data_IF_168952169894
#
_entry.id   IF_168952169894
#
_cell.length_a   1.000
_cell.length_b   1.000
_cell.length_c   1.000
_cell.angle_alpha   90.00
_cell.angle_beta   90.00
_cell.angle_gamma   90.00
#
_symmetry.space_group_name_H-M   'P 1'
#
loop_
_entity.id
_entity.type
_entity.pdbx_description
1 polymer ?
#
# COMPACT_ATOMS: atom_id res chain seq x y z
N UNK A 1 -26.85 20.04 -35.74
CA UNK A 1 -26.19 21.11 -36.83
C UNK A 1 -24.86 21.44 -36.27
N UNK A 2 -23.45 20.86 -36.76
CA UNK A 2 -22.76 20.36 -35.36
C UNK A 2 -21.44 21.74 -35.62
N UNK A 3 -20.84 21.54 -34.14
CA UNK A 3 -19.50 22.30 -34.12
C UNK A 3 -18.94 21.65 -32.59
N UNK A 4 -18.91 20.59 -31.91
CA UNK A 4 -18.37 20.21 -31.37
C UNK A 4 -17.60 18.61 -31.39
N UNK A 5 -16.95 18.59 -32.62
CA UNK A 5 -16.53 17.51 -32.76
C UNK A 5 -14.93 17.11 -33.42
N UNK A 6 -14.42 18.56 -33.48
CA UNK A 6 -12.79 18.42 -34.37
C UNK A 6 -11.83 19.35 -33.35
N UNK A 7 -11.85 19.50 -31.85
CA UNK A 7 -10.71 20.04 -31.00
C UNK A 7 -10.18 18.78 -30.68
N UNK A 8 -9.31 18.64 -31.76
CA UNK A 8 -8.00 17.04 -31.04
C UNK A 8 -8.69 16.04 -30.00
N UNK A 9 -8.69 15.23 -30.38
CA UNK A 9 -8.08 13.84 -29.87
C UNK A 9 -6.19 13.99 -29.81
N UNK A 10 -6.44 14.58 -28.21
CA UNK A 10 -4.78 14.62 -28.38
C UNK A 10 -4.35 12.92 -28.27
N UNK A 11 -3.32 13.10 -29.10
CA UNK A 11 -2.58 11.81 -29.59
C UNK A 11 -2.33 10.70 -28.06
N UNK A 12 -2.87 9.62 -28.40
CA UNK A 12 -2.83 8.35 -27.01
C UNK A 12 -1.62 8.34 -26.60
N UNK A 13 -1.00 9.21 -25.47
CA UNK A 13 -0.23 8.62 -24.83
C UNK A 13 1.70 9.21 -25.18
N UNK A 14 1.06 10.49 -26.48
CA UNK A 14 2.57 11.11 -26.94
C UNK A 14 2.82 12.27 -25.60
N UNK A 15 3.69 12.79 -25.83
CA UNK A 15 4.04 14.15 -25.04
C UNK A 15 3.45 15.28 -25.33
N UNK A 16 2.63 16.23 -24.73
CA UNK A 16 2.36 17.72 -24.71
C UNK A 16 3.74 18.55 -24.96
N UNK A 17 4.61 18.46 -23.78
CA UNK A 17 5.76 19.24 -23.28
C UNK A 17 6.95 18.53 -23.01
N UNK A 18 8.03 19.42 -22.86
CA UNK A 18 9.13 18.72 -22.52
C UNK A 18 9.35 19.28 -21.04
N UNK A 19 10.13 18.93 -20.08
CA UNK A 19 10.78 19.04 -18.91
C UNK A 19 12.08 18.83 -19.08
N UNK A 20 12.56 19.99 -18.88
CA UNK A 20 14.31 20.24 -18.90
C UNK A 20 15.09 19.89 -17.41
N UNK A 21 15.69 19.55 -17.18
CA UNK A 21 16.34 18.87 -15.93
C UNK A 21 17.54 20.32 -16.26
N UNK A 22 17.78 20.28 -14.57
CA UNK A 22 19.01 21.31 -14.62
C UNK A 22 20.20 20.71 -14.71
N UNK A 23 21.27 21.73 -15.13
CA UNK A 23 23.13 20.57 -15.47
C UNK A 23 23.34 19.50 -14.80
N UNK A 24 23.64 18.63 -14.86
CA UNK A 24 24.57 17.60 -13.94
C UNK A 24 22.80 16.64 -13.27
N UNK A 25 21.76 17.27 -13.29
CA UNK A 25 20.84 16.38 -12.42
C UNK A 25 20.26 15.45 -12.92
N UNK A 26 20.59 14.56 -14.51
CA UNK A 26 20.08 13.74 -14.88
C UNK A 26 20.40 12.52 -14.47
N UNK A 27 21.41 12.24 -14.11
CA UNK A 27 22.57 10.83 -13.48
C UNK A 27 21.69 10.28 -12.84
N UNK A 28 20.59 10.29 -11.90
CA UNK A 28 19.69 8.90 -11.08
C UNK A 28 18.62 8.70 -12.31
N UNK A 29 18.06 9.15 -13.33
CA UNK A 29 17.56 9.00 -14.26
C UNK A 29 17.98 8.01 -15.42
N UNK A 30 19.15 7.75 -15.24
CA UNK A 30 19.99 6.82 -16.37
C UNK A 30 19.96 5.13 -15.47
N UNK A 31 19.57 5.83 -14.08
CA UNK A 31 19.39 4.10 -12.94
C UNK A 31 18.18 4.27 -12.70
N UNK A 32 17.28 5.24 -14.09
CA UNK A 32 15.70 4.67 -13.90
C UNK A 32 15.09 4.79 -12.86
N UNK A 33 15.68 6.02 -11.93
CA UNK A 33 15.05 6.32 -10.87
C UNK A 33 13.60 7.38 -11.17
N UNK A 34 12.34 7.02 -10.71
CA UNK A 34 11.07 7.31 -11.50
C UNK A 34 10.42 8.40 -10.73
N UNK A 35 10.69 9.19 -10.32
CA UNK A 35 10.56 10.54 -9.62
C UNK A 35 11.48 12.03 -10.24
N UNK A 36 11.14 12.76 -10.67
CA UNK A 36 11.56 13.58 -11.13
C UNK A 36 11.25 15.01 -10.02
N UNK A 37 11.98 15.91 -9.26
CA UNK A 37 11.84 16.41 -8.20
C UNK A 37 11.64 18.12 -8.75
N UNK A 38 11.11 19.13 -8.00
CA UNK A 38 10.77 20.09 -8.29
C UNK A 38 12.15 21.07 -8.54
N UNK A 39 12.94 20.33 -7.40
CA UNK A 39 14.61 21.20 -7.73
C UNK A 39 15.45 21.01 -8.50
N UNK A 40 15.06 19.22 -9.41
CA UNK A 40 15.65 19.26 -10.55
C UNK A 40 15.29 19.61 -11.65
N UNK A 41 14.09 20.32 -11.89
CA UNK A 41 13.56 20.91 -13.00
C UNK A 41 14.38 22.17 -13.26
N UNK A 42 14.88 22.97 -14.33
CA UNK A 42 15.35 23.59 -14.99
C UNK A 42 14.43 24.82 -15.79
N UNK A 43 13.18 24.23 -16.34
CA UNK A 43 12.24 24.97 -17.22
C UNK A 43 11.34 23.59 -17.87
N UNK A 44 10.37 24.17 -18.48
CA UNK A 44 9.30 23.50 -19.16
C UNK A 44 9.27 23.96 -20.36
N UNK A 45 9.41 23.31 -21.42
CA UNK A 45 8.92 23.98 -22.95
C UNK A 45 7.89 23.19 -23.64
N UNK A 46 6.72 24.04 -23.15
CA UNK A 46 5.53 24.34 -23.63
C UNK A 46 4.38 24.18 -22.00
N UNK A 47 3.26 24.12 -22.16
CA UNK A 47 2.22 24.21 -21.59
C UNK A 47 1.11 23.14 -21.42
N UNK A 48 2.04 22.02 -20.23
CA UNK A 48 1.18 20.58 -19.90
C UNK A 48 0.35 20.76 -18.68
N UNK A 49 -0.85 20.55 -19.11
CA UNK A 49 -1.85 20.04 -18.17
C UNK A 49 -1.71 19.03 -17.43
N UNK A 50 -2.11 19.15 -16.15
CA UNK A 50 -1.79 18.16 -14.91
C UNK A 50 -2.10 16.98 -15.31
N UNK A 51 -1.97 15.88 -15.15
CA UNK A 51 -1.52 14.86 -15.70
C UNK A 51 -1.32 14.50 -17.04
N UNK A 52 -0.87 15.24 -17.83
CA UNK A 52 -0.40 15.09 -19.15
C UNK A 52 1.12 14.36 -19.33
N UNK A 53 1.21 13.53 -20.76
CA UNK A 53 2.16 12.84 -20.88
C UNK A 53 3.44 13.78 -21.10
N UNK A 54 4.61 13.91 -20.90
CA UNK A 54 5.39 14.80 -21.00
C UNK A 54 7.35 14.22 -21.28
N UNK A 55 8.30 14.72 -22.02
CA UNK A 55 9.13 13.73 -22.26
C UNK A 55 10.57 15.35 -21.33
N UNK A 56 11.00 14.11 -20.58
CA UNK A 56 12.20 14.65 -19.93
C UNK A 56 13.55 14.99 -20.38
N UNK A 57 13.84 15.52 -20.31
CA UNK A 57 15.19 15.86 -21.49
C UNK A 57 16.51 16.61 -20.59
N UNK A 58 17.64 16.12 -20.96
CA UNK A 58 19.05 16.56 -20.30
C UNK A 58 19.04 18.37 -20.65
N UNK A 59 19.77 19.52 -19.89
CA UNK A 59 19.62 20.68 -20.58
C UNK A 59 20.98 20.99 -21.59
N UNK A 60 20.79 19.84 -22.19
CA UNK A 60 21.41 20.14 -23.63
C UNK A 60 20.52 19.10 -24.79
N UNK A 61 19.35 18.68 -24.27
CA UNK A 61 18.37 18.80 -25.24
C UNK A 61 18.81 17.04 -25.63
N UNK A 62 19.04 15.79 -24.69
CA UNK A 62 18.80 14.35 -24.98
C UNK A 62 17.56 13.89 -24.73
N UNK A 63 16.67 13.07 -24.72
CA UNK A 63 15.95 12.80 -24.43
C UNK A 63 16.26 11.32 -22.94
N UNK A 64 16.06 11.59 -22.14
CA UNK A 64 15.86 11.14 -20.98
C UNK A 64 14.93 9.89 -20.83
N UNK A 65 13.40 10.27 -20.47
CA UNK A 65 12.77 9.08 -20.16
C UNK A 65 10.89 9.90 -20.89
N UNK A 66 10.35 8.88 -20.59
CA UNK A 66 8.94 9.95 -20.82
C UNK A 66 7.48 9.45 -19.34
N UNK A 67 7.02 10.55 -19.09
CA UNK A 67 6.53 10.85 -17.46
C UNK A 67 4.88 11.34 -17.64
N UNK A 68 4.36 11.28 -16.47
CA UNK A 68 3.25 12.46 -16.56
C UNK A 68 3.58 13.54 -15.12
N UNK A 69 2.99 14.41 -15.75
CA UNK A 69 3.45 15.63 -15.08
C UNK A 69 2.11 16.15 -14.17
N UNK A 70 2.79 16.72 -13.16
CA UNK A 70 1.82 17.51 -12.20
C UNK A 70 2.42 19.02 -11.94
N UNK A 71 1.96 19.92 -12.02
CA UNK A 71 2.62 21.20 -11.56
C UNK A 71 2.33 21.37 -9.68
N UNK A 72 1.20 20.81 -9.49
CA UNK A 72 1.05 20.17 -7.61
C UNK A 72 1.89 19.97 -6.71
N UNK A 73 2.69 19.13 -7.45
CA UNK A 73 3.24 17.89 -6.57
C UNK A 73 5.03 18.24 -6.76
N UNK A 74 5.38 18.06 -5.39
CA UNK A 74 7.14 18.02 -5.43
C UNK A 74 7.54 16.88 -6.67
N UNK A 75 7.22 15.93 -6.40
CA UNK A 75 7.17 15.13 -7.51
C UNK A 75 6.69 15.97 -9.13
N UNK A 76 7.24 16.74 -10.02
CA UNK A 76 7.02 17.22 -10.61
C UNK A 76 6.45 16.64 -12.01
N UNK A 77 7.44 15.45 -11.84
CA UNK A 77 7.10 14.05 -13.37
C UNK A 77 7.48 12.96 -12.58
N UNK A 78 6.33 12.18 -12.87
CA UNK A 78 6.80 9.55 -12.95
C UNK A 78 7.05 9.83 -14.17
N UNK A 79 7.89 8.85 -14.10
CA UNK A 79 8.59 8.31 -15.45
C UNK A 79 8.52 7.17 -15.33
N UNK A 80 7.35 7.18 -16.90
CA UNK A 80 7.22 4.96 -17.04
C UNK A 80 8.04 4.50 -18.46
N UNK A 81 8.84 5.05 -18.78
CA UNK A 81 9.26 4.61 -20.11
C UNK A 81 10.77 5.57 -20.09
N UNK A 82 11.09 4.62 -20.64
CA UNK A 82 13.14 5.10 -20.73
C UNK A 82 12.96 4.94 -22.57
N UNK A 83 12.58 4.55 -23.61
CA UNK A 83 12.59 4.75 -24.73
C UNK A 83 11.90 5.44 -25.32
N UNK A 84 11.81 6.34 -26.26
CA UNK A 84 11.27 7.66 -26.63
C UNK A 84 9.99 6.97 -27.93
N UNK A 85 10.83 5.73 -28.00
CA UNK A 85 9.00 5.23 -28.58
C UNK A 85 7.98 4.69 -27.88
N UNK A 86 8.10 4.57 -26.47
CA UNK A 86 6.81 4.11 -25.95
C UNK A 86 6.08 5.21 -25.55
N UNK A 87 4.75 4.84 -26.27
CA UNK A 87 3.68 5.44 -25.43
C UNK A 87 3.01 5.32 -23.70
N UNK A 88 2.60 6.38 -23.29
CA UNK A 88 1.60 6.43 -22.20
C UNK A 88 -0.02 5.98 -22.59
N UNK A 89 0.12 4.92 -22.96
CA UNK A 89 -1.74 4.53 -23.54
C UNK A 89 -2.07 3.17 -23.01
N UNK A 90 -3.48 3.02 -23.30
CA UNK A 90 -3.98 2.39 -22.81
C UNK A 90 -2.71 0.56 -22.55
N UNK A 91 -2.04 0.51 -23.64
CA UNK A 91 -1.61 -0.78 -24.17
C UNK A 91 -0.58 -1.29 -22.96
N UNK A 92 0.34 0.16 -22.77
CA UNK A 92 1.08 0.13 -21.90
C UNK A 92 0.25 -0.19 -20.38
N UNK A 93 -0.35 0.67 -19.85
CA UNK A 93 -1.36 0.16 -18.33
C UNK A 93 -1.84 -0.71 -18.71
N UNK A 94 -2.33 -1.99 -19.33
CA UNK A 94 -2.55 -3.32 -19.51
C UNK A 94 -1.27 -3.89 -19.44
N UNK A 95 -0.76 -3.75 -19.87
CA UNK A 95 1.08 -4.28 -20.08
C UNK A 95 1.33 -4.41 -18.82
N UNK A 96 1.30 -3.50 -18.41
CA UNK A 96 2.28 -3.36 -16.93
C UNK A 96 1.09 -4.12 -15.33
N UNK A 97 -0.22 -3.73 -15.89
CA UNK A 97 -0.98 -4.36 -14.99
C UNK A 97 -0.41 -5.96 -15.08
N UNK A 98 -0.53 -6.43 -16.62
CA UNK A 98 -0.65 -8.23 -16.42
C UNK A 98 0.79 -8.46 -16.25
N UNK A 99 1.66 -7.61 -16.28
CA UNK A 99 3.18 -7.90 -15.89
C UNK A 99 2.99 -8.04 -13.90
N UNK A 100 2.50 -7.23 -13.45
CA UNK A 100 2.32 -7.18 -12.10
C UNK A 100 1.90 -8.54 -11.76
N UNK A 101 0.71 -9.10 -12.12
CA UNK A 101 -0.36 -9.91 -12.14
C UNK A 101 0.52 -11.49 -12.39
N UNK A 102 1.46 -11.57 -13.22
CA UNK A 102 2.10 -12.76 -13.40
C UNK A 102 3.49 -12.69 -12.71
N UNK A 103 3.69 -11.56 -11.87
CA UNK A 103 4.55 -11.90 -11.10
C UNK A 103 3.86 -12.27 -9.69
N UNK A 104 3.02 -11.95 -8.93
CA UNK A 104 1.87 -12.56 -8.15
C UNK A 104 1.96 -13.95 -8.11
N UNK A 105 1.80 -14.48 -9.41
CA UNK A 105 1.66 -15.73 -10.00
C UNK A 105 2.41 -16.44 -10.24
N UNK A 106 4.12 -15.84 -10.50
CA UNK A 106 5.02 -16.82 -9.85
C UNK A 106 5.70 -16.57 -8.58
N UNK A 107 5.34 -16.00 -7.94
CA UNK A 107 5.25 -15.74 -6.07
C UNK A 107 4.64 -16.87 -5.20
N UNK A 108 3.31 -17.49 -5.90
CA UNK A 108 2.54 -18.22 -5.34
C UNK A 108 0.99 -17.42 -4.90
N UNK A 109 1.23 -16.16 -5.03
CA UNK A 109 0.35 -14.83 -4.50
C UNK A 109 -0.96 -15.02 -5.58
N UNK A 110 -1.44 -15.76 -6.08
CA UNK A 110 -2.81 -15.53 -7.36
C UNK A 110 -4.18 -16.61 -7.02
N UNK A 111 -3.67 -16.93 -5.33
CA UNK A 111 -5.10 -17.50 -4.84
C UNK A 111 -6.47 -16.60 -4.85
N UNK A 112 -7.47 -17.33 -5.25
CA UNK A 112 -8.20 -16.30 -5.52
C UNK A 112 -9.17 -16.05 -4.19
N UNK A 113 -9.07 -17.16 -3.44
CA UNK A 113 -9.56 -16.87 -2.18
C UNK A 113 -8.71 -15.88 -1.06
N UNK A 114 -7.41 -16.05 -1.46
CA UNK A 114 -6.30 -15.23 -1.02
C UNK A 114 -6.55 -13.66 -0.85
N UNK A 115 -5.43 -12.79 -0.04
CA UNK A 115 -5.20 -11.59 -0.15
C UNK A 115 -3.77 -11.41 -0.26
N UNK A 116 -3.94 -10.10 -1.14
CA UNK A 116 -2.16 -9.76 -1.56
C UNK A 116 -2.28 -8.85 -2.47
N UNK A 117 -0.94 -8.31 -2.52
CA UNK A 117 -1.17 -6.67 -2.84
C UNK A 117 -0.56 -7.06 -4.67
N UNK A 118 -1.37 -6.70 -5.05
CA UNK A 118 -1.15 -7.11 -7.14
C UNK A 118 -0.71 -6.05 -7.55
N UNK A 119 -0.37 -4.59 -7.46
CA UNK A 119 0.12 -3.47 -7.93
C UNK A 119 0.63 -3.08 -6.69
N UNK A 120 1.72 -2.31 -6.59
CA UNK A 120 2.87 -1.98 -5.73
C UNK A 120 3.58 -1.10 -5.85
N UNK A 121 2.89 0.18 -7.03
CA UNK A 121 3.47 0.89 -7.03
C UNK A 121 4.59 1.38 -8.02
N UNK A 122 5.50 2.15 -8.03
CA UNK A 122 7.15 1.82 -8.29
C UNK A 122 7.41 1.10 -8.82
N UNK A 123 7.19 -0.23 -7.68
CA UNK A 123 7.96 -1.55 -7.44
C UNK A 123 7.25 -2.55 -8.94
N UNK A 124 5.97 -2.15 -9.24
CA UNK A 124 5.63 -2.56 -10.81
C UNK A 124 5.29 -1.71 -11.34
N UNK A 125 6.54 -0.30 -11.91
CA UNK A 125 6.44 0.30 -13.06
C UNK A 125 4.89 1.39 -12.75
N UNK A 126 4.35 1.35 -12.00
CA UNK A 126 3.04 1.72 -11.94
C UNK A 126 3.11 3.03 -10.55
N UNK A 127 3.90 3.47 -11.03
CA UNK A 127 3.96 4.74 -9.82
C UNK A 127 2.98 5.63 -9.77
N UNK A 128 2.16 5.24 -8.26
CA UNK A 128 1.00 6.21 -7.72
C UNK A 128 -0.40 5.29 -7.83
N UNK A 129 0.12 4.04 -8.47
CA UNK A 129 -1.01 2.97 -8.00
C UNK A 129 -0.87 1.80 -7.00
N UNK A 130 -1.57 1.68 -6.82
CA UNK A 130 -1.64 0.48 -5.54
C UNK A 130 -3.04 -0.33 -5.32
N UNK A 131 -2.87 -1.68 -5.97
CA UNK A 131 -3.98 -2.48 -6.23
C UNK A 131 -3.78 -3.91 -4.86
N UNK A 132 -4.90 -3.83 -4.38
CA UNK A 132 -4.74 -4.99 -2.99
C UNK A 132 -5.80 -6.15 -3.54
N UNK A 133 -5.52 -6.86 -3.49
CA UNK A 133 -6.71 -8.10 -3.55
C UNK A 133 -7.04 -8.88 -2.02
N UNK A 134 -8.27 -8.53 -2.39
CA UNK A 134 -9.24 -9.57 -0.63
C UNK A 134 -10.34 -10.71 -1.77
N UNK A 135 -9.68 -11.53 -1.79
CA UNK A 135 -11.45 -12.90 -2.55
C UNK A 135 -11.38 -12.38 -3.60
N UNK A 136 -12.63 -12.51 -3.85
CA UNK A 136 -13.22 -11.63 -5.11
C UNK A 136 -13.08 -10.08 -5.58
N UNK A 137 -12.84 -9.38 -4.83
CA UNK A 137 -12.38 -7.83 -4.80
C UNK A 137 -11.57 -7.40 -4.79
N UNK A 138 -11.24 -6.13 -5.38
CA UNK A 138 -10.17 -5.39 -5.79
C UNK A 138 -10.22 -3.56 -4.60
N UNK A 139 -9.63 -3.49 -3.80
CA UNK A 139 -9.25 -2.03 -3.26
C UNK A 139 -8.40 -1.52 -3.99
N UNK A 140 -8.48 -0.57 -4.57
CA UNK A 140 -7.36 0.33 -5.49
C UNK A 140 -7.43 1.49 -4.67
N UNK A 141 -6.36 2.09 -4.47
CA UNK A 141 -5.72 3.29 -4.58
C UNK A 141 -4.51 3.67 -5.18
N UNK A 142 -5.22 5.29 -6.02
CA UNK A 142 -4.11 5.95 -6.28
C UNK A 142 -3.90 7.36 -5.51
N UNK A 143 -2.60 7.31 -5.50
CA UNK A 143 -1.34 8.80 -4.99
C UNK A 143 -1.06 9.85 -6.02
N UNK A 144 -1.45 9.37 -7.15
CA UNK A 144 -0.53 10.46 -8.29
C UNK A 144 -1.74 10.96 -8.94
N UNK A 145 -1.95 12.26 -9.38
CA UNK A 145 -3.18 12.68 -10.04
C UNK A 145 -3.24 12.60 -11.03
N UNK A 146 -1.92 11.90 -12.20
CA UNK A 146 -2.42 11.66 -13.55
C UNK A 146 -2.71 10.02 -13.35
N UNK A 147 -2.58 9.36 -12.34
CA UNK A 147 -2.90 8.08 -12.42
C UNK A 147 -4.59 8.01 -11.76
N UNK A 148 -4.83 9.39 -11.41
CA UNK A 148 -6.24 9.29 -10.47
C UNK A 148 -7.34 9.83 -12.52
N UNK A 149 -6.69 10.94 -13.21
CA UNK A 149 -6.97 11.28 -14.41
C UNK A 149 -7.28 9.91 -15.49
N UNK A 150 -6.62 8.77 -15.03
CA UNK A 150 -6.75 7.33 -16.07
C UNK A 150 -7.06 6.11 -15.07
N UNK A 151 -7.62 6.41 -14.03
CA UNK A 151 -8.82 5.55 -13.12
C UNK A 151 -9.38 4.82 -14.34
N UNK A 152 -10.54 4.96 -14.85
CA UNK A 152 -11.43 4.40 -15.32
C UNK A 152 -10.61 3.34 -16.41
N UNK A 153 -9.75 3.48 -16.94
CA UNK A 153 -8.92 3.21 -18.47
C UNK A 153 -8.53 1.58 -17.11
N UNK A 154 -7.40 2.43 -16.47
CA UNK A 154 -6.65 1.41 -15.12
C UNK A 154 -7.95 0.25 -14.69
N UNK A 155 -9.47 0.79 -14.39
CA UNK A 155 -10.17 -0.12 -14.18
C UNK A 155 -10.70 -1.08 -14.70
N UNK A 156 -10.98 -0.93 -16.26
CA UNK A 156 -11.01 -1.38 -17.19
C UNK A 156 -10.24 -2.94 -17.35
N UNK A 157 -8.86 -2.18 -17.67
CA UNK A 157 -7.95 -3.42 -17.22
C UNK A 157 -7.76 -4.62 -16.13
N UNK A 158 -8.18 -3.74 -14.99
CA UNK A 158 -8.14 -4.79 -14.08
C UNK A 158 -9.52 -5.64 -14.18
N UNK A 159 -10.61 -5.56 -14.55
CA UNK A 159 -11.71 -5.97 -14.67
C UNK A 159 -11.37 -7.13 -16.15
N UNK A 160 -10.85 -7.13 -16.96
CA UNK A 160 -10.19 -7.64 -17.89
C UNK A 160 -9.42 -9.23 -17.08
N UNK A 161 -8.56 -8.38 -16.67
CA UNK A 161 -7.34 -8.98 -16.26
C UNK A 161 -7.66 -10.15 -15.40
N UNK A 162 -8.30 -9.74 -14.03
CA UNK A 162 -8.73 -10.21 -12.81
C UNK A 162 -10.06 -10.51 -12.66
N UNK A 163 -11.26 -10.27 -13.30
CA UNK A 163 -12.83 -10.64 -13.41
C UNK A 163 -13.20 -10.41 -11.93
N UNK A 164 -12.89 -9.21 -11.30
CA UNK A 164 -13.43 -8.86 -9.63
C UNK A 164 -15.11 -8.70 -9.76
N UNK A 165 -15.49 -9.09 -8.85
CA UNK A 165 -16.48 -8.98 -8.39
C UNK A 165 -17.34 -7.35 -7.97
N UNK A 166 -16.21 -6.56 -7.22
CA UNK A 166 -16.36 -5.55 -7.42
C UNK A 166 -14.91 -4.72 -7.53
N UNK A 167 -14.65 -3.21 -7.74
CA UNK A 167 -13.42 -2.94 -7.45
C UNK A 167 -13.85 -1.41 -6.54
N UNK A 168 -12.85 -1.20 -5.54
CA UNK A 168 -13.38 -0.30 -4.82
C UNK A 168 -12.69 1.06 -4.82
N UNK A 169 -12.48 2.01 -4.55
CA UNK A 169 -11.64 3.00 -4.57
C UNK A 169 -11.22 3.43 -3.03
N UNK A 170 -10.23 3.60 -2.83
CA UNK A 170 -10.04 3.80 -1.08
C UNK A 170 -9.19 5.28 -1.38
N UNK A 171 -9.41 6.43 -1.13
CA UNK A 171 -9.47 7.62 -1.07
C UNK A 171 -7.70 8.20 -0.53
N UNK A 172 -6.81 8.65 -0.95
CA UNK A 172 -5.94 9.31 -0.71
C UNK A 172 -6.01 9.56 0.46
N UNK A 173 -4.98 9.24 1.76
CA UNK A 173 -4.49 9.81 2.89
C UNK A 173 -4.74 11.09 2.63
N UNK A 174 -5.65 12.03 3.68
CA UNK A 174 -5.42 13.23 3.78
C UNK A 174 -4.42 14.23 3.20
N UNK A 175 -3.52 13.91 3.92
CA UNK A 175 -2.09 14.64 3.91
C UNK A 175 -1.36 14.49 2.12
N UNK A 176 -1.89 13.32 1.49
CA UNK A 176 -0.51 12.84 0.31
C UNK A 176 -1.73 13.58 -1.00
N UNK A 177 -3.32 13.35 -0.41
CA UNK A 177 -4.10 14.08 -1.40
C UNK A 177 -3.73 15.59 -1.39
N UNK A 178 -3.81 16.62 -0.53
CA UNK A 178 -3.18 17.53 -0.17
C UNK A 178 -2.07 17.87 -1.51
N UNK A 179 -0.87 17.20 -1.10
CA UNK A 179 -0.03 17.53 -1.86
C UNK A 179 0.23 17.03 -3.38
N UNK A 180 -0.62 16.12 -3.66
CA UNK A 180 -1.03 15.60 -5.28
C UNK A 180 -2.04 16.53 -5.92
N UNK A 181 -2.52 17.53 -5.34
CA UNK A 181 -3.76 18.31 -5.70
C UNK A 181 -5.30 17.05 -5.96
N UNK A 182 -5.40 15.89 -5.27
CA UNK A 182 -6.32 14.97 -5.31
C UNK A 182 -7.01 15.20 -4.62
N UNK A 183 -8.67 15.12 -5.40
CA UNK A 183 -10.31 14.94 -4.67
C UNK A 183 -10.98 13.80 -4.81
N UNK A 184 -10.15 12.77 -3.70
CA UNK A 184 -10.69 11.35 -4.02
C UNK A 184 -11.67 11.00 -2.64
N UNK A 185 -13.00 10.43 -3.07
CA UNK A 185 -13.32 9.87 -2.18
C UNK A 185 -13.66 8.28 -2.27
N UNK A 186 -13.36 7.54 -1.04
CA UNK A 186 -14.25 6.26 -0.90
C UNK A 186 -15.01 5.59 -1.87
N UNK A 187 -15.14 5.30 -2.51
CA UNK A 187 -16.32 4.75 -3.38
C UNK A 187 -16.30 3.44 -3.97
N UNK A 188 -17.26 2.85 -4.37
CA UNK A 188 -17.20 1.53 -5.71
C UNK A 188 -17.24 2.49 -6.83
N UNK A 189 -15.96 1.53 -8.26
CA UNK A 189 -15.79 1.75 -9.20
C UNK A 189 -16.12 1.30 -9.97
N UNK A 190 -16.52 -0.11 -9.78
CA UNK A 190 -17.14 -1.13 -10.77
C UNK A 190 -17.38 -2.13 -9.80
N UNK A 191 -18.68 -2.81 -10.53
CA UNK A 191 -19.29 -3.84 -9.79
C UNK A 191 -20.11 -3.40 -8.82
N UNK A 192 -20.07 -4.45 -7.09
CA UNK A 192 -21.14 -3.98 -6.21
C UNK A 192 -19.74 -3.86 -4.98
N UNK A 193 -20.22 -3.43 -3.86
CA UNK A 193 -19.73 -3.49 -2.68
C UNK A 193 -19.87 -5.10 -1.90
N UNK A 194 -18.89 -5.50 -1.37
CA UNK A 194 -19.17 -6.42 -0.62
C UNK A 194 -20.28 -6.08 0.44
N UNK A 195 -21.55 -6.67 0.95
CA UNK A 195 -22.59 -6.93 1.84
C UNK A 195 -21.68 -6.77 3.38
N UNK A 196 -20.56 -7.14 3.65
CA UNK A 196 -20.33 -7.69 5.25
C UNK A 196 -18.33 -7.58 5.18
N UNK A 197 -18.50 -8.34 5.92
CA UNK A 197 -16.88 -8.62 6.14
C UNK A 197 -16.38 -9.69 4.61
N UNK A 198 -15.53 -9.65 4.44
CA UNK A 198 -14.46 -10.23 2.77
C UNK A 198 -14.07 -11.17 3.88
N UNK A 199 -13.85 -12.59 3.84
CA UNK A 199 -13.38 -13.62 4.59
C UNK A 199 -11.77 -14.24 3.30
N UNK A 200 -10.97 -13.75 3.76
CA UNK A 200 -9.59 -14.30 2.96
C UNK A 200 -8.43 -15.08 3.36
N UNK A 201 -8.23 -16.11 2.82
CA UNK A 201 -7.33 -17.03 3.14
C UNK A 201 -5.56 -16.43 3.57
N UNK A 202 -4.80 -16.75 4.37
CA UNK A 202 -3.31 -16.83 4.34
C UNK A 202 -2.70 -17.72 5.13
N UNK A 203 -1.96 -18.98 4.47
CA UNK A 203 -1.11 -20.00 4.66
C UNK A 203 -1.98 -20.80 5.58
N UNK A 204 -3.62 -21.02 5.27
CA UNK A 204 -4.52 -21.87 5.64
C UNK A 204 -5.04 -21.52 6.88
N UNK A 205 -4.83 -19.93 7.13
CA UNK A 205 -5.46 -19.38 8.09
C UNK A 205 -6.48 -18.53 7.50
N UNK A 206 -7.52 -18.05 8.28
CA UNK A 206 -8.78 -17.34 7.67
C UNK A 206 -8.93 -15.73 8.37
N UNK A 207 -9.18 -14.65 7.57
CA UNK A 207 -9.25 -13.39 8.26
C UNK A 207 -10.41 -12.58 7.77
N UNK A 208 -11.08 -12.01 8.28
CA UNK A 208 -12.04 -11.31 8.11
C UNK A 208 -11.66 -9.90 7.82
N UNK A 209 -12.17 -9.50 6.73
CA UNK A 209 -11.23 -8.23 6.25
C UNK A 209 -13.15 -7.22 5.55
N UNK A 210 -12.72 -5.69 6.78
CA UNK A 210 -13.83 -4.58 6.59
C UNK A 210 -13.17 -3.83 5.59
N UNK A 211 -13.32 -4.21 4.25
CA UNK A 211 -13.31 -2.76 3.30
C UNK A 211 -13.88 -1.72 3.08
N UNK A 212 -14.86 -1.48 4.07
CA UNK A 212 -15.29 -0.32 3.90
C UNK A 212 -15.27 0.78 5.16
N UNK A 213 -15.06 0.12 6.21
CA UNK A 213 -14.48 1.11 7.40
C UNK A 213 -13.43 0.60 8.12
N UNK A 214 -12.72 -0.11 6.97
CA UNK A 214 -10.95 -0.80 7.73
C UNK A 214 -9.77 0.70 7.67
N UNK A 215 -8.78 0.42 8.40
CA UNK A 215 -7.57 1.17 7.95
C UNK A 215 -6.93 0.83 6.76
N UNK A 216 -6.57 1.73 6.03
CA UNK A 216 -6.00 1.24 4.72
C UNK A 216 -6.56 1.31 3.76
N UNK A 217 -5.95 -0.39 3.11
CA UNK A 217 -7.04 -1.14 2.18
C UNK A 217 -7.50 -2.14 3.20
N UNK A 218 -7.40 -2.49 4.17
CA UNK A 218 -8.55 -2.98 4.95
C UNK A 218 -8.10 -4.36 5.97
N UNK A 219 -6.40 -4.63 5.56
CA UNK A 219 -5.19 -5.47 6.37
C UNK A 219 -4.18 -5.21 5.75
N UNK A 220 -2.87 -5.71 6.84
CA UNK A 220 -1.91 -5.26 6.14
C UNK A 220 -0.90 -6.58 5.46
N UNK A 221 -0.76 -6.60 4.23
CA UNK A 221 -0.42 -7.61 3.65
C UNK A 221 0.93 -7.19 3.02
N UNK A 222 2.00 -6.56 3.91
CA UNK A 222 2.93 -6.66 3.72
C UNK A 222 3.65 -7.31 5.28
N UNK A 223 2.75 -7.74 6.11
CA UNK A 223 3.14 -8.35 7.41
C UNK A 223 3.10 -10.25 7.29
N UNK A 224 2.58 -10.47 5.72
CA UNK A 224 2.30 -11.95 5.66
C UNK A 224 3.06 -12.67 5.87
N UNK A 225 4.60 -12.94 5.21
CA UNK A 225 5.71 -13.80 5.64
C UNK A 225 6.39 -13.53 6.90
N UNK A 226 6.11 -11.80 7.58
CA UNK A 226 6.69 -12.29 8.96
C UNK A 226 5.41 -12.59 10.18
N UNK A 227 4.65 -13.03 9.46
CA UNK A 227 3.58 -13.82 10.43
C UNK A 227 3.62 -14.99 10.55
N UNK A 228 3.83 -15.19 9.27
CA UNK A 228 4.51 -16.84 9.44
C UNK A 228 5.77 -17.56 9.45
N UNK A 229 7.00 -16.19 9.45
CA UNK A 229 8.32 -16.66 10.15
C UNK A 229 7.69 -16.24 11.66
N UNK A 230 7.07 -15.68 12.23
CA UNK A 230 6.87 -15.50 13.67
C UNK A 230 6.38 -16.70 14.29
N UNK A 231 5.34 -17.37 13.56
CA UNK A 231 4.75 -18.96 14.44
C UNK A 231 5.83 -19.28 14.35
N UNK A 232 6.80 -19.83 13.61
CA UNK A 232 8.07 -21.01 13.66
C UNK A 232 8.91 -20.31 15.34
N UNK A 233 8.48 -19.53 15.96
CA UNK A 233 9.33 -19.04 17.14
C UNK A 233 7.86 -19.59 18.30
N UNK A 234 6.55 -19.62 17.97
CA UNK A 234 5.94 -19.56 19.06
C UNK A 234 5.27 -20.98 19.57
N UNK A 235 6.38 -22.15 19.37
CA UNK A 235 5.72 -23.80 19.89
C UNK A 235 5.97 -23.96 21.32
N UNK A 236 5.07 -24.14 21.70
CA UNK A 236 4.63 -24.15 23.33
C UNK A 236 4.72 -22.88 24.41
N UNK A 237 5.57 -21.51 23.44
CA UNK A 237 5.47 -20.83 24.35
C UNK A 237 4.27 -20.28 24.50
N UNK A 238 4.31 -19.08 25.79
CA UNK A 238 3.53 -17.91 25.60
C UNK A 238 3.55 -16.58 25.56
N UNK A 239 3.25 -16.32 24.16
CA UNK A 239 3.40 -15.51 23.42
C UNK A 239 2.97 -13.57 23.87
N UNK A 240 3.20 -12.85 23.48
CA UNK A 240 2.92 -11.78 23.63
C UNK A 240 2.85 -10.87 22.28
N UNK A 241 1.64 -10.49 21.78
CA UNK A 241 1.31 -9.81 20.52
C UNK A 241 0.66 -8.31 20.72
N UNK A 242 1.77 -7.15 21.07
CA UNK A 242 1.68 -5.49 21.01
C UNK A 242 1.05 -5.43 19.77
N UNK A 243 0.04 -4.18 19.98
CA UNK A 243 -0.14 -3.81 18.51
C UNK A 243 -0.82 -4.79 17.48
N UNK A 244 -1.81 -5.46 17.73
CA UNK A 244 -1.88 -6.72 17.46
C UNK A 244 -2.92 -6.38 15.71
N UNK A 245 -3.85 -5.21 16.19
CA UNK A 245 -4.44 -5.05 15.33
C UNK A 245 -5.60 -6.03 15.09
N UNK A 246 -5.61 -6.60 13.90
CA UNK A 246 -6.85 -7.77 13.60
C UNK A 246 -6.31 -9.01 14.07
N UNK A 247 -5.14 -9.12 14.95
CA UNK A 247 -4.46 -10.35 15.81
C UNK A 247 -4.15 -11.39 14.64
N UNK A 248 -3.48 -10.33 13.39
CA UNK A 248 -2.45 -11.67 12.56
C UNK A 248 -1.28 -12.59 12.68
N UNK A 249 -0.34 -11.68 13.78
CA UNK A 249 0.35 -12.74 14.51
C UNK A 249 -0.19 -13.65 15.45
N UNK A 250 -1.03 -12.98 16.66
CA UNK A 250 -1.42 -13.86 17.33
C UNK A 250 -2.34 -14.87 17.06
N UNK A 251 -3.19 -14.95 15.87
CA UNK A 251 -3.60 -15.77 15.29
C UNK A 251 -2.50 -16.89 14.75
N UNK A 252 -1.87 -16.57 13.78
CA UNK A 252 -0.63 -17.38 13.43
C UNK A 252 0.24 -18.23 14.36
N UNK A 253 0.76 -17.70 15.22
CA UNK A 253 1.20 -18.16 16.34
C UNK A 253 0.46 -18.92 17.11
N UNK A 254 -1.12 -19.41 17.27
CA UNK A 254 -2.00 -20.01 18.40
C UNK A 254 -1.63 -21.14 17.35
N UNK A 255 -2.35 -21.02 16.03
CA UNK A 255 -2.79 -22.13 14.90
C UNK A 255 -1.67 -22.56 14.19
N UNK A 256 -0.77 -21.96 13.73
CA UNK A 256 0.51 -22.17 13.00
C UNK A 256 1.65 -22.64 13.87
N UNK A 257 1.69 -22.09 14.89
CA UNK A 257 3.24 -21.69 15.24
C UNK A 257 2.89 -22.81 16.98
N UNK A 258 1.75 -23.43 17.23
CA UNK A 258 1.21 -24.03 18.52
C UNK A 258 2.02 -23.81 19.59
N UNK A 259 1.41 -22.29 19.80
CA UNK A 259 1.73 -21.35 20.85
C UNK A 259 1.13 -21.97 22.32
N UNK A 260 1.34 -22.13 23.66
CA UNK A 260 0.59 -21.74 24.68
C UNK A 260 -0.68 -21.49 24.55
N UNK A 261 -0.04 -20.21 24.65
CA UNK A 261 -1.30 -18.97 24.68
C UNK A 261 -0.66 -17.87 24.15
N UNK A 262 -1.92 -16.78 23.70
CA UNK A 262 -1.38 -15.93 23.28
C UNK A 262 -2.07 -14.45 24.51
N UNK A 263 -1.78 -13.59 24.51
CA UNK A 263 -2.16 -12.06 24.61
C UNK A 263 -1.59 -10.89 23.72
N UNK A 264 -2.72 -10.67 23.17
CA UNK A 264 -2.79 -9.77 22.11
C UNK A 264 -3.15 -8.51 22.50
N UNK A 265 -2.97 -7.11 22.32
CA UNK A 265 -3.35 -5.68 22.86
C UNK A 265 -3.17 -4.99 21.45
N UNK A 266 -4.39 -4.05 22.07
CA UNK A 266 -4.47 -3.34 20.77
C UNK A 266 -5.10 -1.95 21.58
N UNK A 267 -5.03 -0.73 21.16
CA UNK A 267 -5.77 0.25 22.02
C UNK A 267 -7.12 0.54 20.88
N UNK A 268 -7.31 0.55 19.83
CA UNK A 268 -8.73 0.25 19.53
C UNK A 268 -9.02 -1.22 19.93
N UNK A 269 -10.45 -0.57 20.22
CA UNK A 269 -11.58 -1.46 20.15
C UNK A 269 -12.38 -2.69 19.32
N UNK A 270 -12.40 -1.47 18.26
CA UNK A 270 -12.78 -2.25 16.79
C UNK A 270 -11.92 -2.99 16.51
N UNK A 271 -10.20 -2.90 16.76
CA UNK A 271 -9.69 -3.49 16.34
C UNK A 271 -9.52 -5.06 17.07
N UNK A 272 -9.33 -4.78 18.53
CA UNK A 272 -9.50 -5.65 19.43
C UNK A 272 -10.71 -6.83 19.19
N UNK A 273 -11.77 -6.02 18.98
CA UNK A 273 -13.00 -7.05 18.65
C UNK A 273 -12.87 -7.81 17.05
N UNK A 274 -11.98 -7.54 16.10
CA UNK A 274 -11.77 -7.91 14.90
C UNK A 274 -10.99 -9.09 15.32
N UNK A 275 -10.10 -9.02 15.94
CA UNK A 275 -8.80 -9.64 16.82
C UNK A 275 -9.80 -11.30 17.43
N UNK A 276 -10.33 -10.82 18.03
CA UNK A 276 -11.49 -11.50 18.80
C UNK A 276 -12.12 -12.36 17.66
N UNK A 277 -13.11 -11.75 17.11
CA UNK A 277 -13.66 -12.54 15.69
C UNK A 277 -12.59 -13.70 14.81
N UNK A 278 -11.51 -13.38 14.68
CA UNK A 278 -10.26 -13.70 13.56
C UNK A 278 -9.68 -14.95 14.34
N UNK A 279 -9.37 -14.77 15.95
CA UNK A 279 -9.27 -15.80 16.48
C UNK A 279 -10.24 -16.99 16.48
N UNK A 280 -11.86 -16.67 17.25
CA UNK A 280 -12.72 -17.55 17.02
C UNK A 280 -12.77 -18.42 15.57
N UNK A 281 -12.29 -17.83 14.57
CA UNK A 281 -12.78 -17.99 13.19
C UNK A 281 -11.58 -18.93 12.94
N UNK A 282 -10.78 -19.19 13.64
CA UNK A 282 -9.51 -19.89 13.59
C UNK A 282 -9.61 -21.30 14.51
N UNK A 283 -10.42 -21.31 15.54
CA UNK A 283 -10.44 -21.90 16.56
C UNK A 283 -9.93 -21.96 17.84
N UNK A 284 -8.81 -20.63 17.89
CA UNK A 284 -7.69 -20.16 18.21
C UNK A 284 -7.92 -19.91 19.93
N UNK A 285 -8.55 -20.97 20.71
CA UNK A 285 -9.28 -20.63 22.10
C UNK A 285 -8.23 -20.09 22.98
N UNK A 286 -6.89 -20.11 22.67
CA UNK A 286 -5.77 -20.10 23.63
C UNK A 286 -5.09 -18.29 23.45
N UNK A 287 -6.34 -17.70 22.24
CA UNK A 287 -5.77 -16.23 22.28
C UNK A 287 -6.46 -15.56 23.19
N UNK A 288 -6.17 -14.98 23.94
CA UNK A 288 -6.97 -13.87 24.83
C UNK A 288 -6.26 -12.06 24.32
N UNK A 289 -7.52 -11.27 24.20
CA UNK A 289 -7.12 -10.08 23.27
C UNK A 289 -7.31 -8.86 24.51
N UNK A 290 -6.89 -7.82 24.41
CA UNK A 290 -7.34 -6.73 25.47
C UNK A 290 -7.35 -5.76 24.68
N UNK A 291 -8.56 -4.53 24.93
CA UNK A 291 -8.34 -3.12 24.31
C UNK A 291 -7.99 -2.17 25.07
N UNK A 292 -6.34 -1.84 25.14
CA UNK A 292 -5.51 -1.03 26.12
C UNK A 292 -4.62 -0.84 25.37
N UNK A 293 -4.46 0.71 25.89
CA UNK A 293 -3.26 1.07 25.61
C UNK A 293 -1.80 0.71 26.03
N UNK A 294 -0.91 -0.01 24.61
CA UNK A 294 0.36 -0.60 24.56
C UNK A 294 1.56 -0.39 25.73
N UNK A 295 1.34 1.41 26.03
CA UNK A 295 2.54 1.39 27.34
C UNK A 295 2.10 1.11 28.58
N UNK A 296 0.82 1.81 29.07
CA UNK A 296 -0.02 0.94 30.27
C UNK A 296 -0.18 -0.41 30.55
N UNK A 297 -0.12 -1.23 29.44
CA UNK A 297 -0.51 -2.45 29.07
C UNK A 297 1.04 -2.97 29.69
N UNK A 298 2.03 -2.30 28.68
CA UNK A 298 3.39 -3.51 29.02
C UNK A 298 3.86 -2.53 30.48
N UNK A 299 4.36 -1.36 30.66
CA UNK A 299 4.05 -1.15 32.63
C UNK A 299 3.19 -1.86 33.50
N UNK A 300 2.25 -2.48 33.53
CA UNK A 300 1.09 -3.01 34.57
C UNK A 300 1.70 -4.58 34.41
N UNK A 301 1.83 -5.14 32.89
CA UNK A 301 2.72 -6.29 32.87
C UNK A 301 4.30 -6.67 33.73
N UNK A 302 4.94 -5.53 33.40
CA UNK A 302 6.47 -5.26 34.17
C UNK A 302 6.30 -5.42 35.27
N UNK A 303 5.40 -4.59 36.10
CA UNK A 303 4.86 -4.37 37.81
C UNK A 303 4.66 -5.58 38.40
N UNK A 304 3.89 -6.55 37.35
CA UNK A 304 3.30 -8.17 37.91
C UNK A 304 4.50 -8.61 37.92
N UNK A 305 5.46 -8.70 37.39
CA UNK A 305 7.03 -9.45 37.29
C UNK A 305 6.51 -10.39 35.84
N UNK A 306 5.29 -10.21 35.20
CA UNK A 306 4.89 -11.28 33.76
C UNK A 306 6.47 -11.71 33.25
N UNK A 307 6.05 -12.96 32.82
CA UNK A 307 7.28 -13.12 31.52
C UNK A 307 6.41 -14.13 30.59
N UNK A 308 7.26 -13.88 29.17
CA UNK A 308 6.64 -14.32 28.03
C UNK A 308 7.94 -15.15 27.42
N UNK A 309 7.61 -16.53 26.65
CA UNK A 309 8.64 -17.09 25.60
C UNK A 309 8.75 -16.21 24.42
N UNK A 310 7.80 -15.32 23.99
CA UNK A 310 7.66 -14.66 22.94
C UNK A 310 7.23 -13.59 22.91
N UNK A 311 8.18 -11.86 22.76
CA UNK A 311 7.31 -10.64 22.21
C UNK A 311 7.41 -10.37 20.72
N UNK A 312 5.84 -9.91 20.35
CA UNK A 312 6.22 -9.54 19.68
C UNK A 312 5.71 -7.63 19.14
N UNK A 313 6.32 -6.84 18.33
CA UNK A 313 6.12 -5.54 18.72
C UNK A 313 6.23 -4.96 17.29
N UNK A 314 4.40 -4.56 16.93
CA UNK A 314 4.57 -4.19 15.47
C UNK A 314 3.51 -2.45 15.81
N UNK A 315 4.28 -1.76 16.39
CA UNK A 315 3.70 -0.72 16.59
C UNK A 315 3.87 0.56 15.41
N UNK A 316 2.73 0.85 15.29
CA UNK A 316 2.61 2.28 13.99
C UNK A 316 3.51 2.88 14.28
N UNK A 317 4.12 3.97 12.86
CA UNK A 317 4.72 4.99 12.82
C UNK A 317 4.78 6.12 13.82
N UNK A 318 5.82 5.99 14.66
CA UNK A 318 6.26 7.70 15.65
C UNK A 318 6.73 8.17 14.98
N UNK A 319 7.63 8.39 13.83
CA UNK A 319 7.74 9.47 13.29
C UNK A 319 7.05 9.65 12.06
N UNK A 320 6.19 11.01 12.06
CA UNK A 320 5.39 11.53 10.82
C UNK A 320 6.11 12.49 10.01
N UNK A 321 7.44 13.17 10.97
CA UNK A 321 8.07 14.05 9.89
C UNK A 321 9.52 14.23 10.41
N UNK A 322 10.18 14.47 9.33
CA UNK A 322 11.60 14.56 9.69
C UNK A 322 11.92 15.12 11.29
N UNK A 323 11.21 16.16 11.83
CA UNK A 323 11.41 16.78 13.21
C UNK A 323 10.91 15.88 14.61
N UNK A 324 10.60 14.92 14.23
CA UNK A 324 10.06 14.24 15.11
C UNK A 324 10.66 12.80 15.23
N UNK A 325 11.60 12.66 14.51
CA UNK A 325 13.00 11.14 14.33
C UNK A 325 13.37 10.95 15.97
N UNK A 326 13.79 12.17 16.53
CA UNK A 326 14.62 12.26 18.03
C UNK A 326 13.49 11.34 18.75
N UNK A 327 12.21 12.03 19.11
CA UNK A 327 10.70 11.33 19.93
C UNK A 327 10.58 9.73 19.51
N UNK A 328 10.33 9.52 18.02
CA UNK A 328 10.21 8.31 17.57
C UNK A 328 11.36 7.33 18.42
N UNK A 329 12.75 7.81 18.02
CA UNK A 329 13.39 7.07 18.35
C UNK A 329 13.52 6.49 19.98
N UNK A 330 13.06 7.71 20.62
CA UNK A 330 13.12 7.57 22.41
C UNK A 330 11.69 6.28 22.68
N UNK A 331 10.82 6.69 21.78
CA UNK A 331 9.29 5.97 21.97
C UNK A 331 10.09 4.11 21.59
N UNK A 332 10.51 4.04 20.43
CA UNK A 332 11.06 2.66 19.98
C UNK A 332 12.25 1.93 21.01
N UNK A 333 13.27 2.86 21.35
CA UNK A 333 13.73 2.15 22.68
C UNK A 333 13.09 1.57 24.09
N UNK A 334 12.31 2.68 24.05
CA UNK A 334 11.94 2.00 25.10
C UNK A 334 10.83 1.33 25.17
N UNK A 335 9.84 0.96 24.07
CA UNK A 335 8.92 -0.33 23.84
C UNK A 335 10.04 -1.46 23.83
N UNK A 336 11.32 -1.62 23.02
CA UNK A 336 11.92 -2.55 23.15
C UNK A 336 12.94 -3.14 24.03
N UNK A 337 12.72 -1.95 25.01
CA UNK A 337 13.70 -2.34 26.17
C UNK A 337 12.88 -2.81 27.06
N UNK A 338 11.66 -2.48 27.32
CA UNK A 338 10.59 -2.70 28.16
C UNK A 338 10.07 -4.44 27.70
N UNK A 339 10.17 -4.95 26.39
CA UNK A 339 9.60 -6.15 25.87
C UNK A 339 10.73 -7.28 25.85
N UNK A 340 12.19 -6.73 25.91
CA UNK A 340 13.36 -7.53 26.18
C UNK A 340 13.24 -7.98 27.66
N UNK A 341 12.73 -7.00 28.76
CA UNK A 341 12.25 -7.37 29.83
C UNK A 341 11.04 -8.31 31.01
N UNK A 342 10.50 -8.50 29.48
CA UNK A 342 9.51 -9.30 29.62
C UNK A 342 9.51 -10.70 29.37
N UNK A 343 11.00 -10.71 28.50
CA UNK A 343 11.22 -12.73 28.30
C UNK A 343 12.03 -13.05 29.22
#
# INVERSE_FOLDING_TARGET
>A
MPEASEAAAAVQGLPTATVVLKPKRARPFFGRHPWVLDSAVAKVEGEPADGDVVDLATHDGHFVARGLWNSQSRMRVRLYAFDASTKLDTELWHTRLASALALRKTLGLDERAGATRLVNSEGDDLSGLIVDRYGEYLAVQVTALAMAVRLDTLCDALESLVAPRGILLRGAERGLAKLEGLSLVDRVVRGTAPAGAIFVHEHGLKFGVDLAEGQKTGFYLDQRDNRQAAARYARGRRVLDMFCYSGGFAVACAVSGGARSVLAVDTSAKAAALARANAELNGAANVTVEAVDAFEKLDALTAAGERFGMVILDPPKFARSRSTVDDALRAYHRINRVAVGLL
#
